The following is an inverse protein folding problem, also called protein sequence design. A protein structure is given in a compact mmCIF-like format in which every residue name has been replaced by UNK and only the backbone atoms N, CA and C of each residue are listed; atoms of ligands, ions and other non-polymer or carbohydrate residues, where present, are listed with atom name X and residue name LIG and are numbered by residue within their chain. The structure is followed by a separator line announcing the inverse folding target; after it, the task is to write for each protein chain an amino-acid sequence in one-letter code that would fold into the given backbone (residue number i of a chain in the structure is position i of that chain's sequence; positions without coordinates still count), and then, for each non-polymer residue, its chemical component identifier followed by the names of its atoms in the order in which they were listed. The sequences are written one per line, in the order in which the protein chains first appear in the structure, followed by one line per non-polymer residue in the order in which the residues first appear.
data_IF_473056159696
#
_entry.id   IF_473056159696
#
_cell.length_a   1.000
_cell.length_b   1.000
_cell.length_c   1.000
_cell.angle_alpha   90.00
_cell.angle_beta   90.00
_cell.angle_gamma   90.00
#
_symmetry.space_group_name_H-M   'P 1'
#
loop_
_entity.id
_entity.type
_entity.pdbx_description
1 polymer ?
#
# COMPACT_ATOMS: atom_id res chain seq x y z
N UNK A 1 41.38 -54.26 22.26
CA UNK A 1 40.20 -53.64 22.39
C UNK A 1 39.89 -52.94 21.16
N UNK A 2 39.03 -53.49 20.03
CA UNK A 2 38.58 -53.17 19.28
C UNK A 2 37.87 -51.56 18.62
N UNK A 3 38.53 -50.92 17.64
CA UNK A 3 38.17 -49.68 17.47
C UNK A 3 36.81 -48.65 17.26
N UNK A 4 36.69 -48.17 18.23
CA UNK A 4 35.08 -47.34 18.25
C UNK A 4 34.86 -46.86 17.10
N UNK A 5 33.43 -47.22 16.98
CA UNK A 5 33.30 -46.91 15.00
C UNK A 5 32.74 -45.79 15.84
N UNK A 6 32.69 -44.21 15.20
CA UNK A 6 32.09 -43.26 15.63
C UNK A 6 31.13 -43.30 14.59
N UNK A 7 29.72 -42.85 15.16
CA UNK A 7 29.14 -42.82 14.00
C UNK A 7 28.83 -41.73 12.80
N UNK A 8 28.30 -42.39 11.80
CA UNK A 8 28.64 -41.23 11.03
C UNK A 8 27.23 -40.30 10.52
N UNK A 9 27.79 -39.01 10.75
CA UNK A 9 26.86 -37.87 10.80
C UNK A 9 25.51 -38.42 9.36
N UNK A 10 24.69 -38.24 9.73
CA UNK A 10 23.33 -38.56 8.95
C UNK A 10 23.52 -37.41 7.82
N UNK A 11 23.34 -37.77 6.44
CA UNK A 11 23.67 -37.20 4.96
C UNK A 11 22.68 -36.01 5.53
N UNK A 12 22.89 -34.44 5.19
CA UNK A 12 22.27 -33.18 4.78
C UNK A 12 21.47 -33.19 3.97
N UNK A 13 20.11 -33.00 4.96
CA UNK A 13 18.55 -33.09 4.05
C UNK A 13 18.61 -32.30 2.55
N UNK A 14 19.47 -31.46 2.16
CA UNK A 14 19.81 -31.18 0.79
C UNK A 14 20.35 -32.11 -0.01
N UNK A 15 20.47 -32.89 0.11
CA UNK A 15 21.32 -34.03 -0.58
C UNK A 15 20.42 -35.23 -1.35
N UNK A 16 19.29 -35.30 -0.01
CA UNK A 16 18.15 -36.23 -0.72
C UNK A 16 17.42 -35.39 -1.89
N UNK A 17 17.43 -33.99 -1.03
CA UNK A 17 16.44 -33.00 -2.49
C UNK A 17 17.24 -32.77 -3.76
N UNK A 18 18.50 -32.51 -3.71
CA UNK A 18 18.97 -32.44 -4.77
C UNK A 18 19.37 -34.15 -6.15
N UNK A 19 18.88 -35.33 -5.11
CA UNK A 19 18.96 -36.49 -5.91
C UNK A 19 17.52 -36.68 -6.09
N UNK A 20 16.55 -36.37 -5.73
CA UNK A 20 15.25 -36.10 -6.17
C UNK A 20 14.88 -35.57 -7.52
N UNK A 21 15.65 -34.15 -7.39
CA UNK A 21 15.77 -32.99 -8.57
C UNK A 21 15.94 -33.91 -9.63
N UNK A 22 17.24 -34.20 -9.66
CA UNK A 22 17.93 -34.72 -10.67
C UNK A 22 17.18 -36.25 -11.59
N UNK A 23 15.82 -36.73 -10.80
CA UNK A 23 15.21 -37.87 -10.71
C UNK A 23 14.18 -37.13 -11.92
N UNK A 24 13.68 -35.92 -12.08
CA UNK A 24 12.35 -35.36 -12.61
C UNK A 24 13.38 -35.20 -14.41
N UNK A 25 13.27 -36.52 -14.91
CA UNK A 25 13.38 -36.24 -16.53
C UNK A 25 11.96 -36.22 -17.08
N UNK A 26 12.44 -35.90 -18.78
CA UNK A 26 10.91 -36.02 -19.44
C UNK A 26 10.52 -37.52 -19.41
N UNK A 27 11.83 -38.64 -19.17
CA UNK A 27 11.03 -39.88 -20.01
C UNK A 27 10.37 -40.62 -18.82
N UNK A 28 10.19 -39.67 -17.22
CA UNK A 28 9.98 -41.06 -16.39
C UNK A 28 8.16 -40.70 -16.68
N UNK A 29 7.28 -41.82 -16.41
CA UNK A 29 5.92 -42.25 -16.46
C UNK A 29 5.39 -41.17 -15.46
N UNK A 30 4.12 -40.48 -16.16
CA UNK A 30 3.20 -39.64 -15.01
C UNK A 30 3.43 -39.95 -13.16
N UNK A 31 3.42 -41.59 -13.05
CA UNK A 31 2.70 -41.61 -11.76
C UNK A 31 4.10 -41.64 -11.07
N UNK A 32 4.91 -42.20 -11.75
CA UNK A 32 6.41 -41.55 -10.96
C UNK A 32 6.77 -40.22 -10.80
N UNK A 33 6.64 -39.12 -12.15
CA UNK A 33 6.44 -38.07 -11.63
C UNK A 33 5.81 -37.52 -10.43
N UNK A 34 4.43 -37.43 -10.15
CA UNK A 34 3.52 -37.55 -8.88
C UNK A 34 4.19 -38.41 -7.88
N UNK A 35 4.75 -39.15 -7.46
CA UNK A 35 5.44 -39.55 -6.65
C UNK A 35 6.45 -39.00 -6.03
N UNK A 36 7.50 -38.55 -7.05
CA UNK A 36 8.75 -37.40 -6.80
C UNK A 36 8.00 -36.09 -6.45
N UNK A 37 7.14 -35.71 -7.01
CA UNK A 37 6.53 -34.50 -6.31
C UNK A 37 5.94 -34.70 -4.91
N UNK A 38 5.15 -35.44 -4.26
CA UNK A 38 4.74 -35.83 -3.49
C UNK A 38 5.89 -36.03 -1.87
N UNK A 39 7.10 -36.41 -2.69
CA UNK A 39 8.51 -37.08 -1.51
C UNK A 39 8.93 -35.61 -1.44
N UNK A 40 9.35 -34.39 -2.42
CA UNK A 40 9.80 -33.55 -2.25
C UNK A 40 9.13 -32.56 -1.57
N UNK A 41 7.44 -32.63 -1.59
CA UNK A 41 6.52 -31.68 -0.95
C UNK A 41 6.82 -32.05 1.06
N UNK A 42 7.18 -33.18 0.94
CA UNK A 42 7.17 -33.95 2.15
C UNK A 42 8.44 -33.34 2.58
N UNK A 43 9.54 -33.81 2.41
CA UNK A 43 10.84 -33.25 2.50
C UNK A 43 10.68 -31.40 2.95
N UNK A 44 10.11 -31.06 1.62
CA UNK A 44 10.02 -29.30 2.46
C UNK A 44 9.27 -29.10 3.28
N UNK A 45 8.00 -29.98 3.67
CA UNK A 45 7.39 -29.44 4.74
C UNK A 45 8.46 -30.32 6.32
N UNK A 46 8.90 -31.28 6.26
CA UNK A 46 9.96 -31.56 7.52
C UNK A 46 10.88 -30.17 7.68
N UNK A 47 12.18 -30.13 6.40
CA UNK A 47 12.93 -28.81 6.42
C UNK A 47 12.17 -27.57 6.86
N UNK A 48 11.06 -27.38 6.77
CA UNK A 48 10.44 -26.07 6.90
C UNK A 48 10.20 -26.27 8.97
N UNK A 49 9.88 -27.32 8.86
CA UNK A 49 9.76 -28.24 10.71
C UNK A 49 11.01 -27.62 11.54
N UNK A 50 12.03 -28.18 11.11
CA UNK A 50 13.28 -28.55 11.46
C UNK A 50 13.62 -27.11 11.69
N UNK A 51 13.36 -26.20 10.74
CA UNK A 51 14.23 -24.38 10.40
C UNK A 51 13.19 -23.83 11.65
N UNK A 52 12.24 -24.34 11.70
CA UNK A 52 10.89 -23.51 12.96
C UNK A 52 11.77 -23.77 14.22
N UNK A 53 12.04 -25.38 14.46
CA UNK A 53 12.70 -25.87 15.58
C UNK A 53 14.07 -25.34 16.08
N UNK A 54 14.77 -25.20 14.83
CA UNK A 54 16.14 -24.33 15.41
C UNK A 54 15.93 -23.18 16.02
N UNK A 55 15.27 -22.53 14.85
CA UNK A 55 14.80 -20.91 15.30
C UNK A 55 14.53 -20.78 16.77
N UNK A 56 13.59 -21.52 17.24
CA UNK A 56 13.16 -21.48 18.75
C UNK A 56 14.45 -22.13 19.73
N UNK A 57 14.99 -23.16 19.80
CA UNK A 57 16.48 -23.42 20.40
C UNK A 57 17.46 -21.99 20.41
N UNK A 58 17.51 -21.77 18.95
CA UNK A 58 18.06 -20.07 19.16
C UNK A 58 17.48 -19.42 20.34
N UNK A 59 15.99 -18.69 20.24
CA UNK A 59 15.83 -18.09 21.26
C UNK A 59 15.96 -18.40 22.72
N UNK A 60 15.29 -19.68 23.01
CA UNK A 60 15.64 -20.27 24.22
C UNK A 60 17.43 -20.26 24.93
N UNK A 61 18.09 -20.30 23.70
CA UNK A 61 19.66 -20.64 23.77
C UNK A 61 19.93 -19.14 24.41
N UNK A 62 19.33 -17.48 24.05
CA UNK A 62 19.73 -16.43 23.85
C UNK A 62 19.35 -16.49 25.25
N UNK A 63 18.00 -16.38 25.85
CA UNK A 63 17.25 -16.76 26.72
C UNK A 63 18.04 -16.71 27.67
N UNK A 64 18.56 -18.25 27.77
CA UNK A 64 19.65 -18.64 29.22
C UNK A 64 20.94 -18.01 29.29
N UNK A 65 21.57 -17.13 28.10
CA UNK A 65 22.41 -16.37 28.22
C UNK A 65 22.58 -15.10 28.60
N UNK A 66 21.28 -14.69 28.58
CA UNK A 66 20.58 -13.70 29.32
C UNK A 66 20.43 -13.52 30.92
N UNK A 67 19.73 -15.40 31.43
CA UNK A 67 19.51 -15.39 32.30
C UNK A 67 20.19 -15.66 33.32
N UNK A 68 21.72 -16.48 32.63
CA UNK A 68 23.07 -16.31 33.27
C UNK A 68 23.83 -15.21 33.34
N UNK A 69 23.76 -14.17 32.21
CA UNK A 69 24.06 -12.54 33.28
C UNK A 69 23.24 -12.18 34.56
N UNK A 70 23.84 -12.53 35.69
CA UNK A 70 23.94 -11.95 36.80
C UNK A 70 23.39 -10.53 36.96
N UNK A 71 22.40 -10.30 37.24
CA UNK A 71 21.42 -8.65 37.32
C UNK A 71 22.87 -8.00 37.80
N UNK A 72 23.41 -7.10 36.30
CA UNK A 72 23.92 -6.31 36.83
C UNK A 72 23.21 -5.18 37.87
N UNK A 73 23.45 -5.00 39.26
CA UNK A 73 22.94 -4.63 40.21
C UNK A 73 23.04 -2.97 39.04
N UNK A 74 21.76 -2.83 38.82
CA UNK A 74 21.02 -1.69 37.79
C UNK A 74 21.57 -0.22 39.21
N UNK A 75 22.89 0.14 39.43
CA UNK A 75 23.43 1.59 40.04
C UNK A 75 22.20 2.12 40.17
N UNK A 76 21.31 2.48 41.09
CA UNK A 76 20.82 3.61 41.41
C UNK A 76 21.61 4.81 40.65
N UNK A 77 21.53 5.26 39.58
CA UNK A 77 22.05 6.40 39.08
C UNK A 77 21.67 7.68 39.73
N UNK A 78 21.83 8.29 40.87
CA UNK A 78 21.27 8.98 42.06
C UNK A 78 20.75 10.43 41.14
N UNK A 79 19.70 10.50 41.87
CA UNK A 79 19.13 12.17 41.78
C UNK A 79 20.47 12.94 41.49
N UNK A 80 20.97 12.95 40.71
CA UNK A 80 21.36 14.42 40.64
C UNK A 80 20.94 15.65 40.51
N UNK A 81 20.19 16.42 40.93
CA UNK A 81 19.52 17.55 40.89
C UNK A 81 19.87 18.29 39.59
N UNK A 82 19.32 18.19 38.92
CA UNK A 82 18.37 19.81 38.42
C UNK A 82 19.30 20.33 38.03
N UNK A 83 20.09 20.58 37.15
CA UNK A 83 21.02 22.01 37.03
C UNK A 83 21.61 21.82 35.44
N UNK A 84 21.50 21.40 34.45
CA UNK A 84 22.09 20.77 33.18
C UNK A 84 21.06 21.31 32.03
N UNK A 85 21.25 22.51 31.51
CA UNK A 85 20.90 22.99 30.43
C UNK A 85 20.44 22.35 29.65
N UNK A 86 18.62 23.26 29.49
CA UNK A 86 17.57 22.39 28.81
C UNK A 86 17.68 22.63 27.71
N UNK A 87 18.37 22.58 27.08
CA UNK A 87 18.26 22.81 25.63
C UNK A 87 19.33 22.69 24.67
N UNK A 88 19.91 20.70 25.07
CA UNK A 88 20.27 19.86 23.95
C UNK A 88 19.55 18.95 23.16
N UNK A 89 18.44 19.57 22.06
CA UNK A 89 17.71 18.52 21.88
C UNK A 89 18.11 17.23 21.37
N UNK A 90 17.56 16.42 21.56
CA UNK A 90 18.10 14.80 21.36
C UNK A 90 17.84 14.91 19.48
N UNK A 91 19.03 14.94 18.54
CA UNK A 91 18.29 15.05 17.31
C UNK A 91 17.75 13.50 16.76
N UNK A 92 17.97 12.23 17.51
CA UNK A 92 17.23 11.04 17.07
C UNK A 92 16.11 11.05 17.49
N UNK A 93 15.32 11.24 19.24
CA UNK A 93 14.30 11.86 19.11
C UNK A 93 13.48 12.65 18.87
N UNK A 94 14.10 13.70 18.31
CA UNK A 94 13.29 14.62 17.42
C UNK A 94 13.48 13.77 15.42
N UNK A 95 14.05 13.24 15.43
CA UNK A 95 13.66 12.19 13.92
C UNK A 95 13.04 10.94 14.35
N UNK A 96 12.52 10.91 15.15
CA UNK A 96 11.55 9.99 15.69
C UNK A 96 10.11 10.20 15.46
N UNK A 97 10.47 11.57 16.30
CA UNK A 97 8.70 12.17 16.21
C UNK A 97 8.47 12.55 14.68
N UNK A 98 9.39 13.21 14.30
CA UNK A 98 9.26 13.75 12.53
C UNK A 98 8.50 12.02 12.12
N UNK A 99 9.20 10.76 11.98
CA UNK A 99 9.14 10.05 10.84
C UNK A 99 7.59 9.61 11.49
N UNK A 100 6.83 9.52 12.80
CA UNK A 100 5.48 9.11 13.59
C UNK A 100 4.79 10.24 13.07
N UNK A 101 5.16 11.40 12.97
CA UNK A 101 4.17 12.11 12.37
C UNK A 101 4.21 12.47 10.65
N UNK A 102 5.45 11.31 9.98
CA UNK A 102 5.04 11.58 8.80
C UNK A 102 4.18 10.08 8.64
N UNK A 103 3.64 9.40 9.45
CA UNK A 103 2.98 8.43 9.41
C UNK A 103 1.55 7.91 9.67
N UNK A 104 1.55 9.00 10.80
CA UNK A 104 0.11 9.72 10.90
C UNK A 104 -0.62 10.42 9.55
N UNK A 105 0.49 11.31 8.95
CA UNK A 105 -0.07 12.19 7.68
C UNK A 105 -0.08 10.72 6.57
N UNK A 106 0.37 9.94 6.25
CA UNK A 106 -0.17 9.21 5.50
C UNK A 106 -0.90 7.86 5.59
N UNK A 107 -1.55 7.84 6.84
CA UNK A 107 -2.55 7.35 6.85
C UNK A 107 -3.80 7.77 7.46
N UNK A 108 -3.89 9.36 7.67
CA UNK A 108 -4.94 10.32 7.51
C UNK A 108 -5.19 11.08 6.90
N UNK A 109 -3.83 11.71 5.80
CA UNK A 109 -4.39 12.75 4.94
C UNK A 109 -4.22 12.51 3.39
N UNK A 110 -2.91 11.82 3.27
CA UNK A 110 -2.65 11.05 1.84
C UNK A 110 -1.28 10.62 1.94
N UNK A 111 -1.60 9.41 0.42
CA UNK A 111 -0.92 8.57 0.63
C UNK A 111 0.39 8.96 -0.35
N UNK A 112 0.36 9.99 -0.95
CA UNK A 112 1.28 10.27 -2.08
C UNK A 112 1.35 11.84 -1.78
N UNK A 113 2.75 12.29 -2.18
CA UNK A 113 2.66 13.91 -2.31
C UNK A 113 2.46 14.04 -3.40
N UNK A 114 2.19 15.17 -4.32
CA UNK A 114 1.76 15.79 -5.10
C UNK A 114 2.78 15.80 -6.10
N UNK A 115 3.92 16.53 -5.43
CA UNK A 115 5.72 16.29 -6.09
C UNK A 115 6.39 16.60 -4.98
N UNK A 116 7.70 16.91 -5.58
CA UNK A 116 8.59 17.14 -4.60
C UNK A 116 8.85 18.51 -3.76
N UNK A 117 8.27 19.38 -4.82
CA UNK A 117 8.16 20.94 -4.53
C UNK A 117 7.38 20.93 -3.75
N UNK A 118 6.31 20.12 -2.58
CA UNK A 118 5.64 20.49 -1.70
C UNK A 118 6.13 21.14 -0.36
N UNK A 119 7.12 20.23 0.36
CA UNK A 119 7.87 20.89 0.89
C UNK A 119 8.97 22.39 0.61
N UNK A 120 9.19 22.54 -0.25
CA UNK A 120 9.66 23.92 -0.56
C UNK A 120 9.09 24.70 -0.58
N UNK A 121 7.78 24.40 -0.53
CA UNK A 121 6.40 25.62 -1.16
C UNK A 121 6.70 26.82 -0.05
N UNK A 122 6.74 28.24 0.04
CA UNK A 122 6.44 28.60 0.77
C UNK A 122 4.98 28.92 1.09
N UNK A 123 4.50 28.78 2.62
CA UNK A 123 3.35 28.83 2.79
C UNK A 123 2.98 29.78 2.74
N UNK A 124 1.73 30.41 2.04
CA UNK A 124 0.86 31.03 2.21
C UNK A 124 -0.18 31.69 3.17
N UNK A 125 -0.41 32.24 3.74
CA UNK A 125 -1.36 32.73 4.65
C UNK A 125 -2.43 33.33 4.60
N UNK A 126 -2.74 33.33 4.00
CA UNK A 126 -4.01 33.79 2.51
C UNK A 126 -4.53 32.79 1.56
N UNK A 127 -4.09 31.38 2.34
CA UNK A 127 -4.62 30.21 1.40
C UNK A 127 -5.93 29.88 1.65
N UNK A 128 -6.93 29.64 0.64
CA UNK A 128 -8.49 29.34 0.99
C UNK A 128 -8.58 28.05 0.99
N UNK A 129 -8.83 27.14 2.30
CA UNK A 129 -9.22 25.71 1.63
C UNK A 129 -10.78 25.76 0.89
N UNK A 130 -11.05 26.69 0.53
CA UNK A 130 -12.34 26.28 -0.77
C UNK A 130 -11.76 26.18 -2.30
N UNK A 131 -10.44 26.79 -2.21
CA UNK A 131 -9.87 26.96 -3.44
C UNK A 131 -8.42 25.67 -3.57
N UNK A 132 -8.54 24.92 -2.69
CA UNK A 132 -7.49 23.88 -2.82
C UNK A 132 -7.15 23.15 -3.81
N UNK A 133 -8.37 22.77 -4.96
CA UNK A 133 -7.86 22.25 -5.89
C UNK A 133 -8.39 22.64 -6.97
N UNK A 134 -8.45 24.11 -7.01
CA UNK A 134 -8.13 25.18 -8.12
C UNK A 134 -6.83 24.83 -9.15
N UNK A 135 -6.14 24.85 -8.84
CA UNK A 135 -5.10 24.67 -9.56
C UNK A 135 -3.81 23.71 -8.98
N UNK A 136 -2.51 23.19 -9.41
CA UNK A 136 -1.73 22.39 -8.84
C UNK A 136 -0.97 23.65 -7.62
N UNK A 137 -0.99 24.22 -7.30
CA UNK A 137 -0.10 25.76 -7.12
C UNK A 137 -0.70 25.73 -5.63
N UNK A 138 -2.63 25.72 -5.53
CA UNK A 138 -3.16 25.76 -4.20
C UNK A 138 -3.33 24.34 -3.86
N UNK A 139 -3.39 23.03 -4.92
CA UNK A 139 -3.41 22.26 -4.23
C UNK A 139 -1.62 21.44 -3.42
N UNK A 140 -0.70 21.84 -3.97
CA UNK A 140 0.33 21.85 -2.79
C UNK A 140 0.29 23.05 -2.10
N UNK A 141 -0.41 24.19 -1.79
CA UNK A 141 -0.27 24.63 -0.27
C UNK A 141 -1.38 23.89 0.77
N UNK A 142 -2.37 23.22 -0.13
CA UNK A 142 -3.22 22.59 0.96
C UNK A 142 -2.77 21.05 1.41
N UNK A 143 -1.60 20.75 0.44
CA UNK A 143 -0.80 19.55 1.16
C UNK A 143 -0.11 20.18 2.41
N UNK A 144 0.24 21.37 1.62
CA UNK A 144 2.07 21.55 2.98
C UNK A 144 0.89 21.76 4.32
N UNK A 145 -0.07 22.33 4.19
CA UNK A 145 -0.75 22.34 5.46
C UNK A 145 -1.02 21.68 6.09
N UNK A 146 -1.59 20.63 5.12
CA UNK A 146 -2.09 19.34 6.22
C UNK A 146 -0.50 18.64 6.97
N UNK A 147 0.37 19.01 6.33
CA UNK A 147 2.15 18.19 6.94
C UNK A 147 1.88 19.37 8.26
N UNK A 148 1.88 20.56 7.97
CA UNK A 148 2.41 21.69 9.08
C UNK A 148 1.08 21.03 10.45
N UNK A 149 0.14 21.00 9.73
CA UNK A 149 -0.95 20.27 11.08
C UNK A 149 -0.44 19.48 11.57
N UNK A 150 0.12 18.45 11.61
CA UNK A 150 0.38 17.18 11.63
C UNK A 150 1.68 17.25 12.36
N UNK A 151 2.43 18.17 11.89
CA UNK A 151 3.71 18.05 12.89
C UNK A 151 4.07 19.26 13.97
N UNK A 152 4.68 18.71 14.98
CA UNK A 152 5.11 19.18 16.05
C UNK A 152 5.56 20.60 16.01
N UNK A 153 5.30 21.80 16.78
CA UNK A 153 5.74 22.68 16.62
C UNK A 153 7.50 23.13 16.52
N UNK A 154 8.05 22.42 16.80
CA UNK A 154 9.53 22.21 17.23
C UNK A 154 10.26 21.46 16.39
N UNK A 155 9.30 21.12 15.72
CA UNK A 155 10.21 20.10 14.28
C UNK A 155 9.47 20.72 13.00
N UNK A 156 8.56 21.15 13.32
CA UNK A 156 8.41 22.40 11.87
C UNK A 156 9.62 22.62 11.05
N UNK A 157 10.49 23.75 11.82
CA UNK A 157 11.55 24.21 10.96
C UNK A 157 12.58 23.34 10.47
N UNK A 158 12.46 22.11 10.35
CA UNK A 158 13.58 21.05 9.69
C UNK A 158 12.96 20.09 9.10
N UNK A 159 11.67 20.83 8.73
CA UNK A 159 10.59 19.47 7.61
C UNK A 159 11.98 18.95 6.55
N UNK A 160 12.53 19.85 5.89
CA UNK A 160 13.08 19.44 4.61
C UNK A 160 14.04 18.87 4.45
N UNK A 161 14.68 18.61 5.07
CA UNK A 161 15.74 17.26 4.38
C UNK A 161 15.54 16.29 5.41
N UNK A 162 14.65 15.95 6.04
CA UNK A 162 14.37 13.75 5.98
C UNK A 162 12.83 13.46 5.89
N UNK A 163 12.27 14.75 5.94
CA UNK A 163 10.85 13.72 5.78
C UNK A 163 10.50 13.07 4.38
N UNK A 164 11.26 13.84 3.53
CA UNK A 164 10.43 13.17 1.85
C UNK A 164 11.33 12.17 1.89
N UNK A 165 13.14 11.11 2.08
CA UNK A 165 13.67 10.61 2.02
C UNK A 165 13.41 9.21 2.90
N UNK A 166 13.09 9.45 4.07
CA UNK A 166 12.75 8.44 4.90
C UNK A 166 10.98 8.20 5.17
N UNK A 167 10.29 9.00 4.62
CA UNK A 167 8.70 8.89 4.12
C UNK A 167 8.95 8.04 2.88
N UNK A 168 9.20 6.99 3.45
CA UNK A 168 8.82 5.33 2.68
C UNK A 168 7.64 4.44 3.31
N UNK A 169 6.52 5.38 3.61
CA UNK A 169 5.39 5.79 3.71
C UNK A 169 4.99 3.99 2.84
N UNK A 170 5.07 3.97 1.94
CA UNK A 170 4.77 2.73 1.29
C UNK A 170 5.23 1.38 1.75
N UNK A 171 6.82 0.98 1.87
CA UNK A 171 7.58 0.02 2.64
C UNK A 171 6.77 0.11 3.86
N UNK A 172 6.53 0.91 4.65
CA UNK A 172 5.98 0.35 5.90
C UNK A 172 4.36 0.22 6.01
N UNK A 173 3.71 0.93 5.28
CA UNK A 173 1.86 0.68 5.45
C UNK A 173 1.55 -0.74 4.68
N UNK A 174 2.58 -0.87 3.64
CA UNK A 174 2.36 -2.29 2.96
C UNK A 174 3.55 -3.34 3.15
N UNK A 175 3.63 -4.06 4.15
CA UNK A 175 4.31 -5.46 4.51
C UNK A 175 3.01 -5.89 3.83
N UNK A 176 2.88 -6.91 2.71
CA UNK A 176 2.07 -7.77 2.19
C UNK A 176 2.02 -8.66 3.20
N UNK A 177 2.59 -9.02 3.99
CA UNK A 177 1.72 -9.43 5.38
C UNK A 177 0.51 -8.96 5.79
N UNK A 178 0.16 -7.65 6.11
CA UNK A 178 -0.66 -7.36 6.54
C UNK A 178 -2.15 -7.33 6.07
N UNK A 179 -1.98 -7.01 4.30
CA UNK A 179 -2.87 -6.79 3.48
C UNK A 179 -3.01 -8.54 2.51
N UNK A 180 -2.00 -9.48 3.28
CA UNK A 180 -1.56 -10.88 2.83
C UNK A 180 -3.25 -11.38 3.12
N UNK A 181 -3.91 -11.55 4.43
CA UNK A 181 -5.32 -12.25 4.13
C UNK A 181 -6.81 -11.74 3.77
N UNK A 182 -6.54 -10.15 3.28
CA UNK A 182 -7.01 -9.79 2.28
C UNK A 182 -6.83 -9.97 0.82
N UNK A 183 -5.47 -10.47 0.94
CA UNK A 183 -5.11 -10.35 -0.54
C UNK A 183 -6.11 -11.65 -0.88
N UNK A 184 -6.32 -12.19 -2.49
CA UNK A 184 -6.74 -13.28 -2.75
C UNK A 184 -5.18 -14.31 -3.18
N UNK A 185 -5.56 -15.89 -2.30
CA UNK A 185 -3.99 -16.27 -2.12
C UNK A 185 -3.58 -16.53 -3.03
N UNK A 186 -2.09 -16.05 -3.06
CA UNK A 186 -1.13 -16.31 -3.80
C UNK A 186 -1.42 -16.21 -5.67
N UNK A 187 -2.24 -15.22 -6.04
CA UNK A 187 -2.69 -15.10 -7.55
C UNK A 187 -0.81 -14.15 -8.08
N UNK A 188 -0.84 -15.16 -9.38
CA UNK A 188 0.69 -14.31 -10.06
C UNK A 188 -0.20 -12.65 -10.52
N UNK A 189 0.84 -11.74 -11.01
CA UNK A 189 0.11 -10.67 -11.47
C UNK A 189 -1.37 -10.85 -12.49
N UNK A 190 -0.48 -11.80 -13.52
CA UNK A 190 -1.71 -11.99 -14.63
C UNK A 190 -2.75 -12.78 -13.94
N UNK A 191 -2.78 -13.25 -13.15
CA UNK A 191 -4.32 -14.18 -12.24
C UNK A 191 -5.21 -13.01 -11.39
N UNK A 192 -4.00 -12.35 -10.98
CA UNK A 192 -4.73 -10.91 -10.47
C UNK A 192 -5.62 -9.69 -11.27
N UNK A 193 -5.22 -9.88 -12.43
CA UNK A 193 -5.88 -9.11 -13.67
C UNK A 193 -7.10 -9.47 -14.27
N UNK A 194 -6.76 -11.13 -14.89
CA UNK A 194 -7.94 -11.86 -15.13
C UNK A 194 -9.16 -11.83 -13.67
N UNK A 195 -8.86 -12.01 -12.83
CA UNK A 195 -9.54 -12.54 -12.15
C UNK A 195 -10.58 -11.44 -11.26
N UNK A 196 -9.76 -10.11 -10.98
CA UNK A 196 -10.47 -8.82 -10.47
C UNK A 196 -10.10 -7.63 -11.66
N UNK A 197 -9.40 -7.56 -12.16
CA UNK A 197 -9.58 -6.18 -13.58
C UNK A 197 -10.83 -5.64 -13.51
N UNK A 198 -12.19 -6.17 -13.82
CA UNK A 198 -13.39 -5.73 -13.60
C UNK A 198 -13.64 -4.86 -12.57
N UNK A 199 -13.54 -5.59 -11.47
CA UNK A 199 -13.82 -5.17 -10.07
C UNK A 199 -13.01 -3.93 -9.64
N UNK A 200 -11.66 -3.51 -10.15
CA UNK A 200 -11.12 -2.67 -10.42
C UNK A 200 -10.96 -1.45 -11.46
N UNK A 201 -12.17 -1.62 -12.23
CA UNK A 201 -12.86 -0.49 -12.94
C UNK A 201 -11.80 -0.99 -14.53
N UNK A 202 -11.87 -2.00 -14.81
CA UNK A 202 -10.79 -1.70 -16.22
C UNK A 202 -12.22 -2.46 -17.43
N UNK A 203 -12.02 -1.14 -17.93
CA UNK A 203 -13.14 -1.65 -19.32
C UNK A 203 -12.04 -1.75 -20.56
N UNK A 204 -12.31 -3.26 -21.37
CA UNK A 204 -11.38 -3.86 -22.23
C UNK A 204 -11.69 -2.62 -23.42
N UNK A 205 -10.64 -3.13 -24.45
CA UNK A 205 -10.74 -2.16 -25.72
C UNK A 205 -11.60 -2.64 -26.69
N UNK A 206 -12.28 -1.66 -27.33
CA UNK A 206 -13.04 -1.40 -28.69
C UNK A 206 -13.02 -1.06 -30.00
N UNK A 207 -13.18 -1.01 -30.68
CA UNK A 207 -13.05 -0.92 -31.89
C UNK A 207 -12.78 0.86 -31.74
N UNK A 208 -13.40 1.50 -31.01
CA UNK A 208 -13.22 2.75 -31.21
C UNK A 208 -12.91 3.35 -29.70
N UNK A 209 -12.02 2.53 -28.51
CA UNK A 209 -11.50 3.11 -27.67
C UNK A 209 -10.39 1.85 -27.22
N UNK A 210 -9.21 2.39 -26.76
CA UNK A 210 -8.42 1.38 -26.28
C UNK A 210 -8.93 1.08 -24.66
N UNK A 211 -7.84 0.06 -24.26
CA UNK A 211 -8.63 0.11 -22.98
C UNK A 211 -8.20 0.76 -21.99
N UNK A 212 -9.05 0.89 -20.71
CA UNK A 212 -8.58 2.01 -19.39
C UNK A 212 -9.40 1.27 -18.69
N UNK A 213 -9.17 2.30 -17.69
CA UNK A 213 -9.65 2.12 -15.90
C UNK A 213 -10.38 3.05 -15.52
N UNK A 214 -11.66 3.04 -15.60
CA UNK A 214 -12.57 4.12 -15.19
C UNK A 214 -12.40 4.31 -13.80
N UNK A 215 -12.87 5.18 -13.37
CA UNK A 215 -12.36 5.79 -11.94
C UNK A 215 -13.66 6.00 -10.98
N UNK A 216 -14.55 6.21 -11.96
CA UNK A 216 -15.88 5.78 -10.56
C UNK A 216 -16.83 4.59 -10.81
N UNK A 217 -16.78 3.81 -11.86
CA UNK A 217 -17.34 2.60 -11.96
C UNK A 217 -16.32 1.72 -11.92
N UNK A 218 -15.96 1.47 -10.39
CA UNK A 218 -15.25 0.95 -9.87
C UNK A 218 -15.86 -0.26 -8.54
N UNK A 219 -16.48 -1.31 -9.19
CA UNK A 219 -17.10 -1.95 -7.87
C UNK A 219 -16.79 -2.44 -6.96
N UNK A 220 -15.24 -3.03 -6.30
CA UNK A 220 -14.78 -2.79 -5.38
C UNK A 220 -14.68 -1.88 -4.31
N UNK A 221 -15.01 -0.53 -4.79
CA UNK A 221 -15.37 0.96 -3.95
C UNK A 221 -16.68 0.83 -3.35
N UNK A 222 -17.93 -0.07 -3.96
CA UNK A 222 -19.32 0.12 -3.13
C UNK A 222 -19.58 -0.82 -2.53
N UNK A 223 -20.50 -0.76 -1.44
CA UNK A 223 -21.21 -1.73 -0.61
C UNK A 223 -22.20 -2.60 -1.56
N UNK A 224 -22.44 -2.20 -2.53
CA UNK A 224 -23.81 -2.96 -3.65
C UNK A 224 -23.23 -2.16 -4.59
N UNK A 225 -22.85 -3.05 -5.70
CA UNK A 225 -22.36 -2.14 -7.38
C UNK A 225 -23.62 -2.87 -7.84
N UNK A 226 -24.47 -2.25 -8.80
CA UNK A 226 -25.34 -2.69 -9.58
C UNK A 226 -25.58 -2.36 -11.01
N UNK A 227 -23.91 -2.04 -11.42
CA UNK A 227 -23.64 -1.34 -12.32
C UNK A 227 -23.82 -0.17 -12.62
N UNK A 228 -23.97 0.93 -11.77
CA UNK A 228 -24.19 2.23 -12.06
C UNK A 228 -23.19 2.81 -11.24
N UNK A 229 -22.91 4.16 -11.09
CA UNK A 229 -22.27 5.26 -10.33
C UNK A 229 -23.28 5.79 -9.33
N UNK A 230 -23.54 5.23 -8.17
CA UNK A 230 -24.11 5.75 -7.16
C UNK A 230 -23.41 6.09 -6.19
N UNK A 231 -23.68 7.63 -6.16
CA UNK A 231 -22.37 8.28 -4.80
C UNK A 231 -22.75 7.95 -3.34
N UNK A 232 -24.04 7.43 -3.24
CA UNK A 232 -24.24 7.19 -1.56
C UNK A 232 -23.93 5.66 -1.41
N UNK A 233 -23.69 4.79 -2.11
CA UNK A 233 -22.67 3.49 -2.33
C UNK A 233 -21.27 3.28 -2.51
N UNK A 234 -20.78 4.82 -3.12
CA UNK A 234 -19.28 4.94 -3.52
C UNK A 234 -18.64 5.18 -2.44
N UNK A 235 -17.37 4.27 -2.21
CA UNK A 235 -16.54 4.54 -1.28
C UNK A 235 -17.03 3.48 0.07
N UNK A 236 -18.10 3.23 0.07
CA UNK A 236 -18.63 1.61 1.46
C UNK A 236 -17.90 0.23 1.20
N UNK A 237 -17.49 0.30 0.20
CA UNK A 237 -16.91 -1.04 -0.61
C UNK A 237 -15.98 -1.63 1.16
N UNK A 238 -16.41 -3.16 1.07
CA UNK A 238 -16.03 -3.72 2.27
C UNK A 238 -14.42 -3.66 2.48
N UNK A 239 -13.96 -4.37 1.19
CA UNK A 239 -12.26 -4.34 1.04
C UNK A 239 -11.22 -2.87 1.97
N UNK A 240 -12.24 -1.85 0.77
CA UNK A 240 -11.58 -0.41 1.76
C UNK A 240 -11.32 -0.42 3.53
N UNK A 241 -12.64 -0.98 3.52
CA UNK A 241 -12.94 -0.70 5.18
C UNK A 241 -12.09 -1.63 5.85
N UNK A 242 -11.60 -3.08 5.37
CA UNK A 242 -10.78 -3.96 5.61
C UNK A 242 -9.57 -3.52 6.31
N UNK A 243 -8.96 -3.03 4.81
CA UNK A 243 -7.89 -2.61 4.95
C UNK A 243 -7.58 -1.13 5.50
N UNK A 244 -8.19 0.21 5.96
CA UNK A 244 -8.25 0.71 7.00
C UNK A 244 -8.13 0.53 8.54
N UNK A 245 -8.98 -0.61 8.98
CA UNK A 245 -8.48 -1.65 9.83
C UNK A 245 -7.11 -1.79 10.31
N UNK A 246 -7.33 -2.82 8.97
CA UNK A 246 -5.65 -3.71 8.94
C UNK A 246 -4.26 -2.41 9.29
N UNK A 247 -4.94 -0.96 8.43
CA UNK A 247 -3.46 -0.37 8.93
C UNK A 247 -3.91 0.38 10.08
N UNK A 248 -4.66 0.39 11.10
CA UNK A 248 -4.88 1.36 12.36
C UNK A 248 -4.90 0.01 13.54
N UNK A 249 -5.30 -0.73 13.61
CA UNK A 249 -4.93 -1.76 14.38
C UNK A 249 -4.45 -3.25 13.97
N UNK A 250 -3.89 -3.08 13.03
CA UNK A 250 -3.33 -4.64 12.65
C UNK A 250 -3.98 -5.72 12.08
N UNK A 251 -3.45 -6.57 11.78
CA UNK A 251 -4.25 -7.59 10.82
C UNK A 251 -5.20 -8.21 11.00
N UNK A 252 -5.59 -8.61 12.49
CA UNK A 252 -5.98 -9.20 13.26
C UNK A 252 -7.60 -8.44 13.62
N UNK A 253 -7.12 -6.81 13.59
CA UNK A 253 -8.22 -5.81 13.69
C UNK A 253 -9.40 -6.09 12.85
N UNK A 254 -9.05 -6.39 11.80
CA UNK A 254 -9.90 -6.70 10.74
C UNK A 254 -10.82 -7.46 10.95
N UNK A 255 -10.42 -8.99 11.27
CA UNK A 255 -11.00 -10.04 11.57
C UNK A 255 -12.28 -9.91 12.91
N UNK A 256 -11.86 -9.17 13.86
CA UNK A 256 -12.83 -8.89 14.83
C UNK A 256 -14.01 -7.88 14.27
N UNK A 257 -13.82 -6.86 13.70
CA UNK A 257 -14.78 -6.08 13.31
C UNK A 257 -15.69 -6.96 12.22
N UNK A 258 -15.59 -8.02 11.22
CA UNK A 258 -16.28 -8.66 10.41
C UNK A 258 -16.63 -9.79 10.88
N UNK A 259 -16.43 -10.26 11.75
CA UNK A 259 -16.83 -11.61 12.94
C UNK A 259 -17.82 -11.32 13.71
N UNK A 260 -17.82 -10.30 13.90
CA UNK A 260 -18.37 -10.02 15.31
C UNK A 260 -17.85 -10.06 16.02
N UNK A 261 -16.77 -10.24 16.60
CA UNK A 261 -15.72 -10.59 17.49
C UNK A 261 -14.91 -9.55 18.10
N UNK A 262 -15.89 -8.41 19.09
CA UNK A 262 -15.46 -7.14 19.29
C UNK A 262 -14.31 -7.81 20.27
N UNK A 263 -12.80 -7.81 19.42
CA UNK A 263 -11.88 -7.83 20.38
C UNK A 263 -10.80 -6.79 20.62
N UNK A 264 -11.15 -6.12 21.56
CA UNK A 264 -10.42 -4.93 21.77
C UNK A 264 -8.97 -4.51 21.46
N UNK A 265 -8.34 -3.92 20.22
CA UNK A 265 -7.10 -4.58 20.01
C UNK A 265 -5.73 -4.65 21.29
N UNK A 266 -5.69 -5.60 21.71
CA UNK A 266 -4.81 -5.79 22.67
C UNK A 266 -3.32 -5.17 22.99
N UNK A 267 -2.98 -4.67 22.13
CA UNK A 267 -1.71 -4.06 21.34
C UNK A 267 -1.29 -2.68 21.00
N UNK A 268 -0.93 -2.12 21.83
CA UNK A 268 -0.50 -0.80 21.09
C UNK A 268 0.01 -0.46 19.58
N UNK A 269 -1.59 -0.34 18.90
CA UNK A 269 -1.28 -0.09 17.41
C UNK A 269 -1.76 1.44 17.07
N UNK A 270 -1.66 1.95 16.17
CA UNK A 270 -1.83 2.78 15.44
C UNK A 270 -3.10 4.02 15.87
N UNK A 271 -3.85 3.30 15.90
CA UNK A 271 -5.01 4.03 16.65
C UNK A 271 -5.19 4.50 18.09
N UNK A 272 -4.66 3.46 18.93
CA UNK A 272 -4.07 4.23 19.65
C UNK A 272 -3.16 5.02 20.35
N UNK A 273 -1.95 5.21 19.58
CA UNK A 273 -0.56 6.09 19.50
C UNK A 273 -1.23 7.00 19.12
N UNK A 274 -1.74 7.40 17.88
CA UNK A 274 -2.46 8.62 17.56
C UNK A 274 -3.58 9.10 17.56
N UNK A 275 -4.09 8.25 18.39
CA UNK A 275 -5.36 8.81 19.34
C UNK A 275 -6.56 8.83 17.78
N UNK A 276 -7.03 7.66 17.51
CA UNK A 276 -7.73 8.11 16.04
C UNK A 276 -9.11 7.26 16.58
N UNK A 277 -10.08 8.41 17.05
CA UNK A 277 -11.58 7.82 17.00
C UNK A 277 -12.16 8.17 16.07
N UNK A 278 -12.12 8.71 15.12
CA UNK A 278 -12.97 8.88 13.82
C UNK A 278 -12.16 8.68 12.43
N UNK A 279 -12.74 8.65 11.32
CA UNK A 279 -12.27 8.44 9.91
C UNK A 279 -12.10 9.76 9.44
N UNK A 280 -10.62 9.88 8.91
CA UNK A 280 -10.43 10.65 8.05
C UNK A 280 -11.46 10.90 6.54
N UNK A 281 -11.37 12.23 5.27
CA UNK A 281 -10.83 11.82 4.57
C UNK A 281 -10.28 11.33 3.31
N UNK A 282 -8.79 11.63 4.38
CA UNK A 282 -7.50 10.99 3.52
C UNK A 282 -7.67 8.88 3.74
N UNK A 283 -7.79 8.74 5.29
CA UNK A 283 -8.30 7.47 5.07
C UNK A 283 -8.54 6.68 4.44
N UNK A 284 -10.03 7.26 3.82
CA UNK A 284 -10.80 6.75 3.14
C UNK A 284 -10.44 6.94 2.02
N UNK A 285 -9.93 7.96 1.47
CA UNK A 285 -9.35 7.89 0.32
C UNK A 285 -7.75 6.64 -0.06
N UNK A 286 -6.96 7.06 0.63
CA UNK A 286 -5.62 6.08 0.80
C UNK A 286 -6.75 4.06 0.91
N UNK A 287 -7.62 3.86 1.54
CA UNK A 287 -8.23 2.55 1.56
C UNK A 287 -8.64 2.18 0.46
N UNK A 288 -9.29 3.18 -0.29
CA UNK A 288 -9.85 2.80 -1.42
C UNK A 288 -8.79 2.28 -2.79
N UNK A 289 -7.68 3.50 -2.82
CA UNK A 289 -6.46 3.20 -3.44
C UNK A 289 -5.71 1.68 -3.07
N UNK A 290 -5.55 1.58 -2.10
CA UNK A 290 -4.84 0.46 -1.90
C UNK A 290 -6.17 -1.14 -1.97
N UNK A 291 -7.61 -0.85 -1.94
CA UNK A 291 -8.14 -2.05 -2.18
C UNK A 291 -7.95 -1.95 -4.01
N UNK A 292 -8.16 -1.02 -4.60
CA UNK A 292 -7.67 -0.95 -6.06
C UNK A 292 -6.69 -1.70 -6.78
N UNK A 293 -5.21 -1.16 -6.24
CA UNK A 293 -3.86 -1.66 -6.27
C UNK A 293 -3.61 -3.05 -5.64
N UNK A 294 -4.38 -3.60 -4.53
CA UNK A 294 -4.28 -5.06 -3.81
C UNK A 294 -5.15 -6.01 -4.93
N UNK A 295 -5.88 -5.27 -5.61
CA UNK A 295 -6.27 -6.35 -7.00
C UNK A 295 -6.02 -6.15 -8.21
N UNK A 296 -5.08 -5.47 -8.43
CA UNK A 296 -4.40 -4.88 -9.30
C UNK A 296 -3.36 -6.10 -9.56
N UNK A 297 -2.75 -5.99 -11.48
CA UNK A 297 -1.07 -6.60 -11.70
C UNK A 297 -0.31 -6.11 -11.13
N UNK A 298 -0.22 -4.91 -10.60
CA UNK A 298 1.55 -4.58 -10.37
C UNK A 298 1.64 -4.75 -8.86
N UNK A 299 2.92 -5.39 -9.09
CA UNK A 299 3.35 -5.71 -7.57
C UNK A 299 3.88 -4.65 -6.65
N UNK A 300 4.12 -3.38 -6.81
CA UNK A 300 4.60 -2.47 -5.95
C UNK A 300 3.31 -1.18 -6.13
N UNK A 301 3.19 -0.26 -5.28
CA UNK A 301 2.60 0.76 -5.19
C UNK A 301 3.03 1.50 -5.50
N UNK A 302 3.25 1.96 -6.62
CA UNK A 302 4.08 3.32 -6.81
C UNK A 302 3.10 4.10 -7.37
N UNK A 303 3.11 5.56 -7.72
CA UNK A 303 2.40 6.89 -8.32
C UNK A 303 1.89 6.05 -9.91
N UNK A 304 2.11 5.55 -10.71
CA UNK A 304 1.82 5.30 -11.74
C UNK A 304 2.23 3.46 -11.96
N UNK A 305 0.99 2.70 -12.14
CA UNK A 305 1.59 1.27 -11.96
C UNK A 305 2.42 0.86 -12.98
N UNK A 306 3.30 0.13 -12.78
CA UNK A 306 4.22 -0.37 -13.78
C UNK A 306 3.68 -1.46 -15.03
N UNK A 307 2.54 -2.52 -14.03
CA UNK A 307 1.67 -3.35 -15.39
C UNK A 307 0.54 -2.99 -15.55
N UNK A 308 -0.25 -2.41 -14.99
CA UNK A 308 -1.43 -1.65 -15.21
C UNK A 308 -1.56 -0.26 -15.61
N UNK A 309 -0.48 0.56 -15.74
CA UNK A 309 -0.48 2.16 -15.68
C UNK A 309 -1.45 2.92 -15.09
N UNK A 310 -2.50 2.63 -14.51
CA UNK A 310 -3.20 3.06 -12.95
C UNK A 310 -2.42 3.96 -12.77
N UNK A 311 -2.60 5.35 -12.64
CA UNK A 311 -2.56 6.55 -11.68
C UNK A 311 -3.08 6.33 -10.63
N UNK A 312 -2.40 5.79 -9.57
CA UNK A 312 -2.90 5.74 -8.41
C UNK A 312 -2.81 7.08 -7.39
N UNK A 313 -1.66 7.89 -7.33
CA UNK A 313 -1.81 9.38 -6.73
C UNK A 313 -2.60 10.41 -7.98
N UNK A 314 -2.81 10.10 -8.91
CA UNK A 314 -3.99 11.37 -9.61
C UNK A 314 -5.09 10.75 -9.15
N UNK A 315 -5.17 9.23 -9.46
CA UNK A 315 -6.80 8.95 -8.60
C UNK A 315 -6.64 9.02 -7.14
N UNK A 316 -5.96 8.84 -6.24
CA UNK A 316 -5.71 9.05 -4.77
C UNK A 316 -6.58 10.58 -4.57
N UNK A 317 -6.29 11.81 -5.33
CA UNK A 317 -6.07 13.00 -5.17
C UNK A 317 -8.01 13.16 -5.54
N UNK A 318 -8.53 12.34 -6.46
CA UNK A 318 -9.54 12.90 -7.38
C UNK A 318 -10.56 11.83 -6.26
N UNK A 319 -10.60 10.88 -5.61
CA UNK A 319 -11.19 10.80 -4.68
C UNK A 319 -11.13 11.13 -3.74
N UNK A 320 -9.70 12.09 -3.02
CA UNK A 320 -9.87 12.60 -1.78
C UNK A 320 -10.46 14.29 -2.13
N UNK A 321 -10.35 14.91 -2.96
CA UNK A 321 -10.92 15.84 -3.34
C UNK A 321 -12.52 15.77 -3.79
N UNK A 322 -13.32 14.70 -4.16
CA UNK A 322 -14.36 14.46 -4.38
C UNK A 322 -15.37 14.21 -2.94
N UNK A 323 -13.99 13.47 -1.92
CA UNK A 323 -14.78 13.72 -0.37
C UNK A 323 -14.88 14.89 0.03
N UNK A 324 -13.62 15.91 0.52
CA UNK A 324 -13.54 17.04 0.72
C UNK A 324 -14.79 18.44 0.42
N UNK A 325 -15.37 18.52 -1.00
CA UNK A 325 -15.85 18.75 -1.53
C UNK A 325 -17.28 18.78 -0.95
N UNK A 326 -17.54 17.21 -1.00
CA UNK A 326 -18.71 16.99 -0.34
C UNK A 326 -19.07 17.01 0.61
N UNK A 327 -18.08 17.11 1.70
CA UNK A 327 -18.46 17.45 3.03
C UNK A 327 -18.47 18.64 3.24
N UNK A 328 -17.85 20.14 2.45
CA UNK A 328 -17.66 21.43 2.62
C UNK A 328 -19.07 21.79 2.46
N UNK A 329 -19.36 21.31 1.18
CA UNK A 329 -21.04 21.28 0.47
C UNK A 329 -21.75 21.16 1.41
N UNK A 330 -21.80 19.72 2.54
CA UNK A 330 -22.74 19.40 3.17
C UNK A 330 -23.54 18.77 2.61
N UNK A 331 -23.46 17.82 1.49
CA UNK A 331 -23.87 17.34 0.98
C UNK A 331 -24.43 15.80 1.74
N UNK A 332 -25.29 15.13 1.61
CA UNK A 332 -26.03 13.97 2.24
C UNK A 332 -25.33 12.59 1.99
N UNK A 333 -24.75 12.18 1.20
CA UNK A 333 -24.01 11.36 0.32
C UNK A 333 -22.53 10.99 1.48
N UNK A 334 -22.12 12.36 1.54
CA UNK A 334 -20.34 12.79 2.03
C UNK A 334 -20.56 12.74 3.56
N UNK A 335 -22.07 13.40 4.38
CA UNK A 335 -21.88 13.11 5.46
C UNK A 335 -22.19 11.37 5.97
N UNK A 336 -23.08 10.97 5.44
CA UNK A 336 -23.67 9.70 5.29
C UNK A 336 -22.42 8.69 5.33
N UNK A 337 -21.54 9.10 4.61
CA UNK A 337 -20.46 7.87 4.05
C UNK A 337 -19.34 8.08 5.49
N UNK A 338 -19.43 9.16 6.33
CA UNK A 338 -18.57 9.28 7.55
C UNK A 338 -19.09 8.47 8.48
N UNK A 339 -20.72 8.88 9.22
CA UNK A 339 -21.58 7.93 9.60
C UNK A 339 -21.37 6.57 9.58
N UNK A 340 -21.54 6.08 8.02
CA UNK A 340 -21.42 4.62 7.91
C UNK A 340 -19.68 3.79 8.51
N UNK A 341 -18.57 4.79 8.16
CA UNK A 341 -17.32 4.31 8.58
C UNK A 341 -17.05 4.45 9.59
N UNK A 342 -17.52 5.32 10.77
CA UNK A 342 -17.61 5.62 12.04
C UNK A 342 -18.44 4.74 12.99
N UNK A 343 -19.18 4.50 12.33
CA UNK A 343 -20.31 3.26 13.24
C UNK A 343 -19.72 2.01 12.73
N UNK A 344 -18.97 1.78 11.59
CA UNK A 344 -18.77 0.27 11.89
C UNK A 344 -17.38 0.38 12.12
N UNK A 345 -16.02 1.34 12.64
CA UNK A 345 -14.65 1.73 12.92
C UNK A 345 -15.40 2.10 14.34
N UNK A 346 -15.55 2.54 14.93
CA UNK A 346 -15.85 3.23 15.88
C UNK A 346 -16.93 3.17 16.65
N UNK A 347 -17.55 2.01 17.06
CA UNK A 347 -18.91 1.68 17.13
C UNK A 347 -19.14 2.26 19.09
N UNK A 348 -18.36 2.80 19.50
CA UNK A 348 -18.38 3.40 21.07
C UNK A 348 -17.64 4.51 21.51
N UNK A 349 -17.45 5.24 20.23
CA UNK A 349 -16.77 6.80 20.25
C UNK A 349 -17.43 7.42 21.29
N UNK A 350 -18.85 7.43 21.07
CA UNK A 350 -19.58 8.58 22.33
C UNK A 350 -19.75 7.81 23.60
N UNK A 351 -18.99 6.88 23.87
CA UNK A 351 -19.36 6.19 25.36
C UNK A 351 -18.15 6.30 25.95
N UNK A 352 -16.81 6.96 25.56
CA UNK A 352 -15.50 6.40 25.75
C UNK A 352 -14.63 7.50 26.32
N UNK A 353 -15.20 8.20 26.94
CA UNK A 353 -14.39 9.10 28.01
C UNK A 353 -13.39 8.51 29.14
N UNK A 354 -13.88 6.92 28.90
CA UNK A 354 -12.97 6.35 29.95
C UNK A 354 -11.84 5.33 29.44
N UNK A 355 -11.47 5.45 27.96
CA UNK A 355 -10.56 4.61 27.35
C UNK A 355 -9.19 5.62 27.72
N UNK A 356 -8.96 6.32 27.88
CA UNK A 356 -7.86 7.50 28.20
C UNK A 356 -7.34 6.79 29.66
N UNK A 357 -8.28 7.24 30.77
CA UNK A 357 -7.16 6.26 32.18
C UNK A 357 -6.81 5.01 31.82
N UNK A 358 -6.63 4.16 30.68
CA UNK A 358 -6.53 2.68 30.83
C UNK A 358 -5.11 3.12 29.70
N UNK A 359 -4.79 3.94 29.33
CA UNK A 359 -3.47 4.57 28.23
C UNK A 359 -2.31 5.06 29.38
N UNK A 360 -2.36 5.65 30.66
CA UNK A 360 -1.33 5.56 31.13
C UNK A 360 -0.53 5.27 32.08
N UNK A 361 -0.84 3.97 31.54
CA UNK A 361 -0.13 2.60 32.81
C UNK A 361 0.84 2.41 31.87
N UNK A 362 0.94 2.33 30.64
CA UNK A 362 2.14 1.41 29.85
C UNK A 362 3.40 2.65 29.39
N UNK A 363 3.41 2.98 30.58
CA UNK A 363 4.98 4.31 29.62
C UNK A 363 5.83 3.31 29.77
N UNK A 364 6.14 2.31 29.32
CA UNK A 364 7.73 1.63 28.71
C UNK A 364 7.75 2.05 27.40
N UNK A 365 8.72 3.06 27.13
CA UNK A 365 9.06 3.77 26.31
C UNK A 365 10.19 2.96 25.06
N UNK A 366 10.81 1.89 25.71
CA UNK A 366 11.66 0.75 25.29
C UNK A 366 11.10 -0.11 23.97
N UNK A 367 9.74 -0.28 24.40
CA UNK A 367 8.77 -1.38 23.52
C UNK A 367 8.45 -0.71 22.14
N UNK A 368 8.38 0.67 21.62
CA UNK A 368 8.20 1.22 20.77
C UNK A 368 9.39 0.73 19.86
N UNK A 369 10.39 1.71 20.22
CA UNK A 369 11.35 1.15 19.57
C UNK A 369 11.71 -0.27 19.31
N UNK A 370 11.35 -1.75 19.73
CA UNK A 370 11.59 -3.09 19.48
C UNK A 370 10.95 -3.77 18.49
N UNK A 371 9.09 -2.79 18.16
CA UNK A 371 8.29 -3.27 17.79
C UNK A 371 8.67 -2.65 16.17
N UNK A 372 9.40 -1.22 16.10
CA UNK A 372 10.02 -0.81 15.02
C UNK A 372 11.10 -1.07 14.60
N UNK A 373 12.10 -1.66 15.29
CA UNK A 373 13.38 -2.12 14.89
C UNK A 373 13.49 -3.68 14.44
N UNK A 374 12.88 -4.40 14.60
CA UNK A 374 12.74 -5.74 14.50
C UNK A 374 12.80 -6.33 13.32
N UNK A 375 12.40 -4.75 12.05
CA UNK A 375 12.30 -5.22 10.59
C UNK A 375 13.80 -5.22 10.04
N UNK A 376 13.70 -6.25 9.00
CA UNK A 376 14.84 -6.93 8.54
C UNK A 376 15.21 -5.79 7.08
N UNK A 377 16.17 -5.08 7.41
CA UNK A 377 16.73 -3.88 5.98
C UNK A 377 16.44 -4.81 5.34
N UNK A 378 16.07 -4.89 3.99
CA UNK A 378 15.61 -5.31 3.25
C UNK A 378 16.94 -4.38 2.13
N UNK A 379 18.28 -4.77 1.76
CA UNK A 379 19.13 -4.25 1.11
C UNK A 379 18.45 -4.63 -0.19
N UNK A 380 18.35 -3.39 -1.36
CA UNK A 380 18.09 -3.88 -2.76
C UNK A 380 19.21 -4.12 -3.48
N UNK A 381 19.53 -5.28 -3.68
CA UNK A 381 20.80 -5.17 -4.92
C UNK A 381 21.19 -3.76 -5.70
N UNK A 382 21.66 -3.34 -5.27
CA UNK A 382 22.84 -2.04 -6.36
C UNK A 382 22.56 -3.08 -7.74
N UNK A 383 21.83 -1.97 -8.22
CA UNK A 383 21.65 -1.96 -9.74
C UNK A 383 22.84 -2.07 -10.50
N UNK A 384 23.99 -2.67 -10.38
CA UNK A 384 25.70 -2.09 -10.96
C UNK A 384 25.07 -2.40 -12.48
N UNK A 385 25.34 -1.33 -12.52
CA UNK A 385 25.93 -0.57 -14.13
C UNK A 385 26.57 -1.83 -15.16
N UNK A 386 26.31 -2.94 -15.56
CA UNK A 386 27.41 -3.52 -16.35
C UNK A 386 27.50 -2.86 -17.47
N UNK A 387 28.82 -3.25 -17.73
CA UNK A 387 29.75 -1.83 -18.61
C UNK A 387 29.36 -2.94 -19.93
N UNK A 388 28.83 -1.89 -21.11
CA UNK A 388 28.71 -2.18 -21.96
C UNK A 388 29.73 -2.54 -22.75
N UNK A 389 29.44 -3.83 -23.60
CA UNK A 389 30.63 -3.95 -24.40
C UNK A 389 30.57 -3.34 -25.60
N UNK A 390 31.86 -3.29 -26.13
CA UNK A 390 32.69 -1.99 -26.82
C UNK A 390 32.70 -2.35 -28.41
N UNK A 391 31.89 -1.25 -28.64
CA UNK A 391 31.82 -1.71 -30.67
C UNK A 391 33.44 -1.38 -30.66
N UNK A 392 34.37 -2.16 -30.80
CA UNK A 392 35.82 -2.06 -31.83
C UNK A 392 35.20 -1.02 -32.94
N UNK A 393 35.12 0.13 -33.56
CA UNK A 393 35.14 0.69 -34.90
C UNK A 393 37.04 1.43 -34.56
N UNK A 394 38.23 0.96 -35.55
CA UNK A 394 39.50 1.98 -35.99
C UNK A 394 38.95 2.52 -36.30
N UNK A 395 40.64 3.26 -35.49
CA UNK A 395 41.01 4.74 -36.71
C UNK A 395 41.91 5.77 -35.63
N UNK A 396 43.28 4.33 -35.63
CA UNK A 396 44.55 5.40 -35.68
C UNK A 396 45.24 5.73 -36.78
N UNK A 397 45.28 6.78 -37.51
CA UNK A 397 46.66 7.69 -37.60
C UNK A 397 45.96 8.76 -38.34
N UNK A 398 46.22 10.32 -38.02
CA UNK A 398 47.12 10.74 -38.31
C UNK A 398 47.27 12.06 -37.42
N UNK A 399 48.20 12.26 -36.81
CA UNK A 399 49.33 13.61 -37.17
C UNK A 399 49.06 14.88 -37.08
N UNK A 400 49.26 15.26 -36.20
CA UNK A 400 50.26 16.93 -36.04
C UNK A 400 50.03 17.71 -35.11
N UNK A 401 50.72 17.75 -34.02
CA UNK A 401 51.36 19.40 -34.09
C UNK A 401 50.69 20.83 -33.94
N UNK A 402 51.34 20.92 -32.66
CA UNK A 402 51.33 22.49 -32.30
C UNK A 402 50.72 23.43 -31.43
N UNK A 403 51.03 23.92 -30.34
CA UNK A 403 51.41 25.44 -30.07
C UNK A 403 50.04 25.90 -29.41
N UNK A 404 50.27 26.23 -27.96
CA UNK A 404 50.83 27.46 -27.50
C UNK A 404 49.93 28.44 -28.08
N UNK A 405 49.64 29.54 -26.84
CA UNK A 405 49.11 30.45 -26.69
C UNK A 405 47.96 31.57 -26.76
N UNK A 406 47.30 31.87 -25.96
CA UNK A 406 46.76 33.23 -25.47
C UNK A 406 45.52 33.36 -24.88
N UNK A 407 45.43 33.60 -23.76
CA UNK A 407 44.83 35.24 -23.74
C UNK A 407 44.15 35.89 -25.20
N UNK A 408 42.52 36.44 -24.87
CA UNK A 408 42.29 37.64 -24.31
C UNK A 408 40.42 37.51 -24.48
N UNK A 409 40.01 38.34 -23.35
CA UNK A 409 39.16 38.88 -23.19
C UNK A 409 37.96 39.00 -23.76
N UNK A 410 36.80 39.75 -23.94
CA UNK A 410 36.18 40.95 -24.11
C UNK A 410 34.54 40.69 -25.26
N UNK A 411 33.91 41.54 -24.38
CA UNK A 411 32.48 41.96 -25.30
C UNK A 411 31.72 41.52 -25.95
N UNK A 412 29.72 41.37 -25.25
CA UNK A 412 28.58 41.24 -25.56
C UNK A 412 28.85 42.73 -27.02
N UNK A 413 27.63 42.70 -27.63
CA UNK A 413 26.32 42.81 -26.98
C UNK A 413 25.27 42.17 -28.50
N UNK A 414 23.80 42.30 -27.90
CA UNK A 414 22.76 42.07 -28.95
C UNK A 414 22.45 42.80 -30.06
N UNK A 415 21.27 42.47 -30.64
CA UNK A 415 20.03 42.21 -30.84
C UNK A 415 19.49 41.97 -32.41
N UNK A 416 18.02 41.15 -32.75
CA UNK A 416 17.29 41.50 -33.17
C UNK A 416 17.23 40.18 -34.49
N UNK A 417 15.81 39.18 -34.17
CA UNK A 417 15.20 39.70 -35.71
C UNK A 417 14.08 38.41 -35.32
N UNK A 418 12.83 39.02 -35.51
CA UNK A 418 11.63 38.35 -35.95
C UNK A 418 11.68 38.09 -37.17
N UNK A 419 10.33 37.69 -38.27
CA UNK A 419 9.83 36.31 -37.95
C UNK A 419 9.92 35.59 -39.54
N UNK A 420 9.26 34.07 -39.25
CA UNK A 420 8.91 33.74 -40.77
C UNK A 420 8.00 32.69 -40.53
N UNK A 421 6.60 32.77 -40.97
CA UNK A 421 5.53 31.78 -41.55
C UNK A 421 6.44 30.71 -42.70
N UNK A 422 5.76 29.63 -42.63
CA UNK A 422 5.35 28.62 -43.60
C UNK A 422 4.99 26.93 -43.42
N UNK A 423 3.56 26.82 -43.13
CA UNK A 423 2.90 26.57 -44.00
C UNK A 423 3.85 25.11 -44.28
N UNK A 424 2.07 24.21 -44.41
CA UNK A 424 2.21 22.86 -45.33
C UNK A 424 3.20 21.87 -45.47
N UNK A 425 2.75 20.62 -44.66
CA UNK A 425 2.32 19.23 -45.09
C UNK A 425 2.02 17.68 -43.86
N UNK A 426 1.04 17.83 -44.25
CA UNK A 426 0.08 16.63 -44.21
C UNK A 426 0.44 15.82 -45.41
N UNK A 427 0.48 14.56 -44.80
CA UNK A 427 0.94 13.01 -45.11
C UNK A 427 -0.47 12.23 -44.91
N UNK A 428 -0.87 11.45 -46.11
CA UNK A 428 -1.98 11.22 -46.17
C UNK A 428 -1.31 9.36 -46.13
N UNK A 429 -2.70 8.47 -46.09
CA UNK A 429 -2.43 6.97 -45.51
C UNK A 429 -1.96 6.26 -45.84
N UNK A 430 -1.12 5.13 -45.76
CA UNK A 430 -1.09 3.90 -46.86
C UNK A 430 -2.16 3.22 -47.06
N UNK A 431 -2.57 2.16 -48.10
CA UNK A 431 -3.50 1.94 -48.76
C UNK A 431 -3.59 0.26 -48.01
N UNK A 432 -4.90 0.15 -48.01
CA UNK A 432 -5.47 -1.55 -48.15
C UNK A 432 -4.68 -2.40 -49.13
N UNK A 433 -4.42 -3.41 -48.53
CA UNK A 433 -4.65 -4.34 -49.94
C UNK A 433 -5.05 -6.41 -49.12
N UNK A 434 -6.27 -6.57 -50.35
CA UNK A 434 -6.50 -7.65 -49.64
C UNK A 434 -6.26 -9.17 -49.49
N UNK A 435 -6.23 -9.59 -48.84
CA UNK A 435 -6.13 -11.38 -48.97
C UNK A 435 -7.21 -12.10 -47.76
N UNK A 436 -8.01 -12.36 -48.73
CA UNK A 436 -9.23 -13.82 -48.13
C UNK A 436 -8.59 -15.03 -48.62
N UNK A 437 -8.60 -15.90 -47.59
CA UNK A 437 -9.65 -16.69 -48.38
C UNK A 437 -10.52 -17.28 -46.69
N UNK A 438 -12.12 -17.39 -47.33
CA UNK A 438 -12.74 -18.78 -47.09
C UNK A 438 -12.60 -19.41 -45.80
N UNK A 439 -13.59 -19.74 -44.81
CA UNK A 439 -14.21 -21.15 -44.43
C UNK A 439 -15.37 -20.75 -44.47
N UNK A 440 -15.92 -22.48 -44.42
CA UNK A 440 -16.92 -22.71 -44.22
C UNK A 440 -18.05 -22.27 -43.55
N UNK A 441 -19.39 -22.33 -42.66
CA UNK A 441 -20.27 -22.66 -42.04
C UNK A 441 -20.43 -23.64 -41.20
N UNK A 442 -20.19 -23.47 -39.82
CA UNK A 442 -20.83 -24.45 -38.74
C UNK A 442 -21.88 -24.56 -38.63
N UNK A 443 -23.07 -25.30 -38.81
CA UNK A 443 -24.59 -25.11 -38.43
C UNK A 443 -24.13 -24.87 -36.76
N UNK A 444 -25.25 -24.62 -35.96
CA UNK A 444 -25.73 -24.32 -34.85
C UNK A 444 -26.87 -25.28 -34.18
N UNK A 445 -27.19 -26.25 -33.91
CA UNK A 445 -28.85 -26.40 -33.63
C UNK A 445 -29.76 -25.94 -32.66
N UNK A 446 -30.85 -25.37 -33.33
CA UNK A 446 -32.06 -25.08 -32.97
C UNK A 446 -32.14 -24.71 -30.97
N UNK A 447 -32.34 -23.81 -30.67
CA UNK A 447 -33.30 -24.14 -29.42
C UNK A 447 -34.91 -24.47 -29.38
N UNK A 448 -34.89 -24.97 -28.03
CA UNK A 448 -36.61 -25.00 -28.11
C UNK A 448 -37.44 -24.19 -27.52
N UNK A 449 -38.97 -24.36 -27.45
CA UNK A 449 -39.34 -22.93 -27.13
C UNK A 449 -39.94 -22.96 -25.37
N UNK A 450 -40.27 -21.55 -25.56
CA UNK A 450 -40.65 -21.10 -24.22
C UNK A 450 -42.16 -21.87 -24.23
N UNK A 451 -42.28 -22.54 -22.71
CA UNK A 451 -43.11 -22.91 -21.87
C UNK A 451 -43.86 -22.09 -20.88
N UNK A 452 -44.73 -21.40 -20.95
CA UNK A 452 -45.60 -21.13 -19.62
C UNK A 452 -46.35 -22.12 -19.19
N UNK A 453 -46.38 -21.07 -17.52
CA UNK A 453 -47.15 -21.00 -16.96
C UNK A 453 -46.76 -22.07 -15.17
N UNK A 454 -48.17 -21.13 -14.66
CA UNK A 454 -48.60 -21.39 -13.49
C UNK A 454 -47.95 -21.58 -12.38
N UNK A 455 -47.73 -20.84 -10.79
CA UNK A 455 -48.74 -20.84 -9.90
C UNK A 455 -48.11 -19.73 -8.63
N UNK A 456 -48.79 -19.05 -8.45
CA UNK A 456 -48.18 -18.42 -6.74
C UNK A 456 -48.91 -19.13 -5.97
N UNK A 457 -48.28 -19.27 -4.74
CA UNK A 457 -49.26 -19.07 -3.68
C UNK A 457 -49.03 -18.19 -2.44
N UNK A 458 -49.47 -17.07 -2.28
CA UNK A 458 -49.45 -16.26 -1.51
C UNK A 458 -49.28 -16.26 0.14
N UNK A 459 -48.20 -16.60 0.37
CA UNK A 459 -47.94 -16.53 1.89
C UNK A 459 -48.08 -15.58 2.41
N UNK A 460 -49.26 -14.67 3.54
CA UNK A 460 -49.75 -14.16 4.44
C UNK A 460 -49.05 -14.39 5.64
N UNK A 461 -48.13 -13.47 5.95
CA UNK A 461 -47.80 -13.34 7.44
C UNK A 461 -48.32 -11.60 8.09
N UNK A 462 -48.82 -12.16 9.10
CA UNK A 462 -49.91 -11.30 9.89
C UNK A 462 -49.02 -10.29 11.02
N UNK A 463 -49.59 -9.00 10.86
CA UNK A 463 -49.52 -8.09 11.77
C UNK A 463 -49.13 -8.81 13.19
N UNK A 464 -48.29 -8.09 13.54
CA UNK A 464 -47.97 -8.07 15.01
C UNK A 464 -47.87 -6.76 15.38
N UNK A 465 -48.78 -5.82 15.87
CA UNK A 465 -48.55 -4.21 16.80
C UNK A 465 -48.31 -5.20 17.96
N UNK A 466 -47.50 -4.58 18.89
CA UNK A 466 -47.25 -4.15 19.94
C UNK A 466 -46.95 -3.03 20.44
N UNK A 467 -47.93 -2.49 21.77
CA UNK A 467 -48.70 -1.15 21.69
C UNK A 467 -47.37 -0.43 22.45
N UNK A 468 -47.39 0.66 22.53
CA UNK A 468 -47.27 1.74 23.40
C UNK A 468 -47.83 1.61 24.73
N UNK A 469 -47.43 1.85 25.93
CA UNK A 469 -47.43 1.92 27.17
C UNK A 469 -46.93 2.67 27.82
N UNK A 470 -46.84 4.25 28.44
CA UNK A 470 -46.00 4.40 28.84
C UNK A 470 -46.13 4.65 30.27
N UNK A 471 -45.16 5.20 31.02
CA UNK A 471 -45.40 5.65 32.69
C UNK A 471 -44.00 6.24 33.02
N UNK A 472 -43.57 7.45 33.06
CA UNK A 472 -44.08 8.64 34.10
C UNK A 472 -43.61 8.35 35.70
N UNK A 473 -43.10 9.59 35.86
CA UNK A 473 -42.83 9.01 37.70
C UNK A 473 -41.77 8.46 38.09
N UNK A 474 -40.74 8.35 39.22
CA UNK A 474 -40.73 9.60 39.83
C UNK A 474 -39.15 9.93 39.97
#
# INVERSE_FOLDING_TARGET
MPPSRSPTPPLSPLHDILNLTQQLTPSKSPRTVNKIRQQLQVNANDAQQQAVNLKRRAVDAEQQVDATRKPRKKRRRGDRARGADDSEVNPEATEARVREAGRYFAIQNALFLIDDDVLNTKQDPDFDLDHEYDSPKTERQGQLRDILEVLPDDVKPKISQTWVQDSVLLRWLIRPAHLHPLSPPRATSASRFENFSSLIGHKPATDKSQAFYDRWAVPVLYDKWDGHVDLNGLFRGELPVKIYVSIIRGPHGAEGIFEGMSKVPQAKCLQRIHKIDRVSAGGIAISCILAIWLLSADTMLVQVGDETTIDYGHRHRIYLRRIREGLRDKKAWAVGLFEYWDRILFPNADRDHDYAAACDELEDDEELENIFSEAPSITIPEVTNSPHPGDDDDDQQRRSDNNDRSDRATSSPTPHSRPRRLSTRQPAPPHVTSSSPSRAPSQLPASPPASAAKRRPTGRFSHRRAAASGSSRR
#
